data_IF_916573361530
#
_entry.id   IF_916573361530
#
_cell.length_a   1.000
_cell.length_b   1.000
_cell.length_c   1.000
_cell.angle_alpha   90.00
_cell.angle_beta   90.00
_cell.angle_gamma   90.00
#
_symmetry.space_group_name_H-M   'P 1'
#
loop_
_entity.id
_entity.type
_entity.pdbx_description
1 polymer ?
#
# COMPACT_ATOMS: atom_id res chain seq x y z
N UNK A 1 -43.00 64.87 -8.79
CA UNK A 1 -42.48 63.31 -9.27
C UNK A 1 -43.46 62.49 -8.83
N UNK A 2 -44.10 62.27 -9.99
CA UNK A 2 -45.08 61.25 -10.28
C UNK A 2 -46.08 60.37 -8.65
N UNK A 3 -47.39 61.44 -8.46
CA UNK A 3 -48.81 60.24 -7.87
C UNK A 3 -48.81 58.74 -8.38
N UNK A 4 -48.57 58.10 -7.06
CA UNK A 4 -49.21 56.86 -7.19
C UNK A 4 -50.18 56.72 -6.89
N UNK A 5 -51.56 56.54 -7.33
CA UNK A 5 -52.79 56.32 -6.88
C UNK A 5 -53.02 54.52 -6.23
N UNK A 6 -53.01 54.75 -5.03
CA UNK A 6 -53.05 53.44 -4.57
C UNK A 6 -54.68 53.10 -4.52
N UNK A 7 -55.08 52.37 -6.01
CA UNK A 7 -56.40 51.61 -5.97
C UNK A 7 -57.13 50.31 -4.69
N UNK A 8 -58.17 51.69 -4.23
CA UNK A 8 -58.63 50.11 -2.90
C UNK A 8 -59.36 48.58 -3.71
N UNK A 9 -58.19 47.75 -3.11
CA UNK A 9 -59.12 46.45 -3.19
C UNK A 9 -60.28 45.93 -2.31
N UNK A 10 -61.29 46.47 -2.85
CA UNK A 10 -62.71 45.90 -2.11
C UNK A 10 -62.29 44.57 -2.44
N UNK A 11 -63.19 43.85 -1.38
CA UNK A 11 -62.82 41.92 -1.25
C UNK A 11 -63.90 41.33 -2.36
N UNK A 12 -63.25 40.18 -2.93
CA UNK A 12 -63.72 38.72 -2.61
C UNK A 12 -62.54 38.01 -2.74
N UNK A 13 -62.14 37.57 -1.76
CA UNK A 13 -61.10 36.55 -1.66
C UNK A 13 -61.71 34.53 -2.03
N UNK A 14 -61.36 34.71 -2.96
CA UNK A 14 -62.42 33.52 -3.76
C UNK A 14 -62.14 32.04 -3.00
N UNK A 15 -62.69 31.22 -2.58
CA UNK A 15 -62.39 29.71 -2.10
C UNK A 15 -60.99 29.42 -3.46
N UNK A 16 -61.17 29.27 -4.34
CA UNK A 16 -60.02 28.78 -5.35
C UNK A 16 -58.61 28.98 -4.92
N UNK A 17 -58.09 30.88 -4.40
CA UNK A 17 -57.13 30.51 -4.23
C UNK A 17 -56.17 30.50 -2.72
N UNK A 18 -56.92 30.26 -2.26
CA UNK A 18 -56.64 29.88 -0.99
C UNK A 18 -56.82 28.06 -0.85
N UNK A 19 -57.08 27.17 -1.49
CA UNK A 19 -56.97 25.92 -2.25
C UNK A 19 -55.26 25.67 -2.81
N UNK A 20 -55.13 26.51 -3.61
CA UNK A 20 -53.57 26.84 -4.32
C UNK A 20 -52.83 27.64 -3.39
N UNK A 21 -53.19 28.11 -2.52
CA UNK A 21 -52.07 28.12 -1.43
C UNK A 21 -51.71 27.14 -0.26
N UNK A 22 -52.72 26.35 -0.05
CA UNK A 22 -52.56 24.98 0.38
C UNK A 22 -51.71 24.20 -0.17
N UNK A 23 -52.26 23.67 -1.22
CA UNK A 23 -51.66 22.89 -2.37
C UNK A 23 -49.91 23.04 -2.41
N UNK A 24 -49.86 24.38 -2.69
CA UNK A 24 -47.88 24.84 -2.93
C UNK A 24 -47.27 24.65 -1.20
N UNK A 25 -48.11 25.11 -0.07
CA UNK A 25 -47.46 24.63 0.84
C UNK A 25 -47.46 23.16 1.58
N UNK A 26 -48.20 22.56 0.98
CA UNK A 26 -48.10 20.96 1.39
C UNK A 26 -46.71 20.22 0.33
N UNK A 27 -46.07 21.28 -0.23
CA UNK A 27 -44.82 20.40 -1.14
C UNK A 27 -43.77 21.08 -0.33
N UNK A 28 -43.40 22.05 0.57
CA UNK A 28 -42.79 22.62 1.54
C UNK A 28 -42.67 21.37 2.52
N UNK A 29 -43.81 21.03 2.91
CA UNK A 29 -43.86 21.05 4.35
C UNK A 29 -43.54 18.85 4.19
N UNK A 30 -43.27 18.44 3.05
CA UNK A 30 -42.99 17.25 2.46
C UNK A 30 -41.46 17.19 2.13
N UNK A 31 -40.16 18.07 3.14
CA UNK A 31 -39.01 17.99 3.00
C UNK A 31 -39.02 16.96 4.27
N UNK A 32 -39.61 16.28 4.55
CA UNK A 32 -38.99 15.04 6.10
C UNK A 32 -37.58 15.07 5.63
N UNK A 33 -36.51 15.93 6.05
CA UNK A 33 -35.38 15.59 6.44
C UNK A 33 -35.02 14.23 6.56
N UNK A 34 -34.54 13.94 5.33
CA UNK A 34 -32.98 12.89 5.17
C UNK A 34 -31.98 12.92 6.15
N UNK A 35 -32.16 12.68 7.44
CA UNK A 35 -31.39 12.36 8.31
C UNK A 35 -31.12 11.08 8.42
N UNK A 36 -31.59 10.23 8.19
CA UNK A 36 -31.76 8.53 8.71
C UNK A 36 -31.25 7.72 7.56
N UNK A 37 -30.48 7.69 6.31
CA UNK A 37 -29.34 6.72 6.24
C UNK A 37 -28.32 6.10 6.93
N UNK A 38 -28.50 5.19 7.28
CA UNK A 38 -27.03 4.70 8.22
C UNK A 38 -26.17 4.61 7.52
N UNK A 39 -25.19 5.62 7.01
CA UNK A 39 -23.66 5.72 6.92
C UNK A 39 -23.11 4.43 7.14
N UNK A 40 -23.21 3.35 6.11
CA UNK A 40 -22.35 1.73 5.70
C UNK A 40 -20.97 2.23 5.65
N UNK A 41 -20.15 2.56 7.11
CA UNK A 41 -18.89 2.63 7.47
C UNK A 41 -18.48 1.20 7.37
N UNK A 42 -17.88 0.92 5.60
CA UNK A 42 -17.53 -0.19 5.33
C UNK A 42 -16.31 -0.81 6.18
N UNK A 43 -16.26 -1.99 6.77
CA UNK A 43 -15.19 -2.46 7.27
C UNK A 43 -13.88 -2.56 6.48
N UNK A 44 -13.06 -1.99 7.33
CA UNK A 44 -11.79 -2.17 7.52
C UNK A 44 -11.16 -3.73 7.13
N UNK A 45 -10.82 -3.47 6.16
CA UNK A 45 -10.28 -5.34 5.63
C UNK A 45 -8.39 -5.01 6.64
N UNK A 46 -8.32 -5.66 7.86
CA UNK A 46 -7.03 -5.48 8.33
C UNK A 46 -6.06 -6.63 7.30
N UNK A 47 -5.46 -5.95 6.15
CA UNK A 47 -4.24 -6.73 5.47
C UNK A 47 -2.90 -7.09 6.71
N UNK A 48 -2.85 -8.56 6.86
CA UNK A 48 -1.91 -8.87 7.89
C UNK A 48 -0.74 -9.30 7.02
N UNK A 49 0.19 -8.51 6.53
CA UNK A 49 1.45 -8.76 5.32
C UNK A 49 2.30 -9.23 6.28
N UNK A 50 2.47 -10.53 6.09
CA UNK A 50 3.41 -11.40 7.26
C UNK A 50 4.63 -11.00 6.08
N UNK A 51 5.76 -9.86 6.32
CA UNK A 51 7.05 -9.81 5.73
C UNK A 51 7.78 -10.59 6.83
N UNK A 52 8.00 -11.75 6.05
CA UNK A 52 8.92 -12.70 5.98
C UNK A 52 10.45 -12.68 6.10
N UNK A 53 10.51 -11.59 7.05
CA UNK A 53 11.98 -10.90 7.19
C UNK A 53 12.23 -11.90 8.70
N UNK A 54 12.69 -12.95 8.62
CA UNK A 54 13.17 -14.43 9.66
C UNK A 54 14.36 -13.23 10.38
N UNK A 55 14.16 -13.24 11.56
CA UNK A 55 15.15 -12.59 12.40
C UNK A 55 16.46 -13.41 12.77
N UNK A 56 16.26 -14.71 11.96
CA UNK A 56 17.56 -15.70 12.26
C UNK A 56 17.64 -15.84 10.82
N UNK A 57 18.14 -14.87 9.92
CA UNK A 57 18.90 -15.61 9.35
C UNK A 57 21.09 -15.34 9.05
N UNK A 58 20.99 -17.18 8.32
CA UNK A 58 22.18 -17.43 8.84
C UNK A 58 23.25 -16.73 8.07
N UNK A 59 23.92 -15.91 9.38
CA UNK A 59 24.86 -15.13 8.84
C UNK A 59 26.42 -16.09 9.05
N UNK A 60 27.09 -16.28 7.59
CA UNK A 60 28.22 -17.03 7.89
C UNK A 60 29.21 -16.32 6.93
N UNK A 61 30.41 -16.19 7.52
CA UNK A 61 31.71 -15.26 7.01
C UNK A 61 33.04 -15.92 7.21
N UNK A 62 34.09 -15.32 6.30
CA UNK A 62 35.38 -15.96 6.43
C UNK A 62 35.92 -14.73 6.15
N UNK A 63 37.04 -14.83 7.33
CA UNK A 63 38.03 -13.38 7.44
C UNK A 63 39.26 -14.17 7.08
N UNK A 64 40.69 -13.34 6.41
CA UNK A 64 41.72 -14.12 6.32
C UNK A 64 42.38 -14.11 7.80
N UNK A 65 42.03 -13.41 9.16
CA UNK A 65 42.64 -13.18 10.22
C UNK A 65 42.11 -14.63 11.06
N UNK A 66 40.87 -14.56 11.02
CA UNK A 66 40.45 -15.71 11.35
C UNK A 66 40.52 -17.33 11.06
N UNK A 67 40.84 -17.55 9.93
CA UNK A 67 41.16 -18.99 9.14
C UNK A 67 42.23 -18.65 8.07
N UNK A 68 43.16 -19.62 8.64
CA UNK A 68 44.53 -19.55 8.13
C UNK A 68 44.55 -20.51 6.63
N UNK A 69 43.52 -21.03 6.81
CA UNK A 69 43.62 -21.76 5.09
C UNK A 69 42.95 -20.77 4.05
N UNK A 70 41.81 -19.84 4.57
CA UNK A 70 41.87 -19.01 3.72
C UNK A 70 42.65 -17.41 3.70
N UNK A 71 43.37 -17.53 3.93
CA UNK A 71 45.02 -16.63 4.30
C UNK A 71 45.95 -16.84 2.70
N UNK A 72 45.25 -18.55 2.62
CA UNK A 72 46.59 -18.72 1.74
C UNK A 72 45.68 -19.15 0.60
N UNK A 73 44.62 -19.06 0.05
CA UNK A 73 42.86 -19.29 -0.98
C UNK A 73 43.74 -18.50 -2.02
N UNK A 74 43.96 -19.55 -2.92
CA UNK A 74 44.23 -18.87 -4.57
C UNK A 74 43.35 -18.81 -4.63
N UNK A 75 41.70 -19.14 -4.84
CA UNK A 75 40.96 -19.61 -5.40
C UNK A 75 39.58 -19.55 -4.57
N UNK A 76 38.66 -18.74 -5.12
CA UNK A 76 37.53 -18.75 -4.53
C UNK A 76 36.76 -20.09 -4.13
N UNK A 77 36.70 -21.22 -4.15
CA UNK A 77 36.67 -22.51 -3.70
C UNK A 77 37.04 -22.60 -2.80
N UNK A 78 38.58 -22.83 -2.72
CA UNK A 78 39.63 -22.76 -1.31
C UNK A 78 38.92 -21.67 -0.12
N UNK A 79 38.90 -20.24 -0.51
CA UNK A 79 38.43 -19.37 0.88
C UNK A 79 36.71 -19.24 1.24
N UNK A 80 36.07 -20.49 0.36
CA UNK A 80 34.50 -20.21 0.69
C UNK A 80 33.89 -21.70 1.14
N UNK A 81 34.99 -22.69 1.17
CA UNK A 81 34.29 -23.87 1.35
C UNK A 81 34.03 -24.49 2.74
N UNK A 82 34.64 -23.49 3.55
CA UNK A 82 33.85 -23.45 5.25
C UNK A 82 32.70 -23.40 5.19
N UNK A 83 31.84 -22.26 4.93
CA UNK A 83 30.89 -21.78 4.96
C UNK A 83 29.81 -22.35 4.28
N UNK A 84 28.77 -23.34 5.18
CA UNK A 84 27.59 -24.11 5.21
C UNK A 84 26.91 -23.61 3.94
N UNK A 85 26.59 -24.90 3.17
CA UNK A 85 25.50 -24.62 1.85
C UNK A 85 26.33 -23.35 1.11
N UNK A 86 27.23 -23.41 1.01
CA UNK A 86 28.06 -22.61 0.07
C UNK A 86 29.09 -23.64 -0.58
N UNK A 87 28.65 -23.45 -2.33
CA UNK A 87 29.07 -24.41 -3.35
C UNK A 87 30.27 -23.46 -4.25
N UNK A 88 31.52 -24.00 -4.62
CA UNK A 88 31.99 -22.83 -5.52
C UNK A 88 32.68 -24.26 -6.63
N UNK A 89 32.13 -24.06 -7.59
CA UNK A 89 32.45 -24.82 -8.80
C UNK A 89 32.91 -24.18 -10.27
N UNK A 90 33.19 -24.85 -11.38
CA UNK A 90 33.44 -24.49 -12.29
C UNK A 90 34.26 -25.26 -12.89
N UNK A 91 34.51 -24.51 -14.59
CA UNK A 91 35.65 -25.34 -15.42
C UNK A 91 37.08 -24.86 -15.08
N UNK A 92 37.17 -24.01 -14.74
CA UNK A 92 38.46 -24.25 -14.34
C UNK A 92 38.55 -22.80 -12.94
N UNK A 93 39.72 -22.27 -12.60
CA UNK A 93 39.98 -21.93 -11.54
C UNK A 93 39.67 -19.65 -11.81
N UNK A 94 39.34 -19.68 -12.85
CA UNK A 94 38.99 -18.13 -13.65
C UNK A 94 37.58 -17.95 -13.73
N UNK A 95 37.22 -19.06 -14.40
CA UNK A 95 35.76 -19.47 -14.46
C UNK A 95 34.90 -19.87 -13.33
N UNK A 96 34.32 -19.33 -12.34
CA UNK A 96 34.02 -19.77 -11.01
C UNK A 96 32.41 -19.62 -10.86
N UNK A 97 31.09 -20.66 -10.38
CA UNK A 97 30.45 -20.26 -10.29
C UNK A 97 30.32 -21.06 -8.84
N UNK A 98 29.31 -19.80 -8.18
CA UNK A 98 29.08 -19.79 -6.42
C UNK A 98 27.89 -20.47 -6.55
N UNK A 99 27.49 -21.24 -5.71
CA UNK A 99 25.92 -21.93 -5.16
C UNK A 99 25.78 -21.65 -3.74
N UNK A 100 24.84 -21.24 -3.56
CA UNK A 100 24.03 -21.42 -2.45
C UNK A 100 22.73 -21.79 -1.83
N UNK A 101 22.80 -22.96 -1.33
CA UNK A 101 21.84 -23.57 -0.96
C UNK A 101 20.92 -24.32 -2.56
N UNK A 102 21.45 -24.33 -3.37
CA UNK A 102 21.30 -25.26 -4.55
C UNK A 102 20.70 -23.30 -5.24
N UNK A 103 20.55 -22.13 -4.77
CA UNK A 103 20.15 -21.25 -5.78
C UNK A 103 21.98 -21.06 -6.24
N UNK A 104 21.60 -20.54 -7.70
CA UNK A 104 22.90 -20.42 -8.56
C UNK A 104 23.17 -19.10 -8.54
N UNK A 105 24.73 -18.49 -8.75
CA UNK A 105 24.81 -17.08 -8.94
C UNK A 105 24.22 -16.14 -9.47
N UNK A 106 23.41 -16.32 -10.66
CA UNK A 106 22.54 -15.07 -11.62
C UNK A 106 21.56 -15.14 -10.50
N UNK A 107 20.99 -15.97 -9.19
CA UNK A 107 20.05 -15.22 -8.43
C UNK A 107 20.66 -15.01 -7.11
N UNK A 108 22.07 -14.73 -7.01
CA UNK A 108 22.88 -14.19 -6.01
C UNK A 108 23.10 -12.55 -5.90
N UNK A 109 22.53 -12.07 -5.10
CA UNK A 109 23.10 -10.57 -4.83
C UNK A 109 25.04 -10.63 -4.29
N UNK A 110 25.52 -10.57 -5.38
CA UNK A 110 27.22 -10.56 -4.93
C UNK A 110 27.53 -9.20 -5.14
N UNK A 111 27.91 -8.87 -3.83
CA UNK A 111 28.40 -7.43 -3.58
C UNK A 111 30.17 -7.55 -3.61
N UNK A 112 30.83 -6.84 -4.42
CA UNK A 112 32.24 -6.44 -4.19
C UNK A 112 32.68 -5.20 -4.03
N UNK A 113 33.24 -5.03 -2.06
CA UNK A 113 33.96 -3.56 -2.12
C UNK A 113 32.56 -2.75 -1.68
N UNK A 114 30.83 -3.52 -1.43
CA UNK A 114 29.85 -2.89 -1.52
C UNK A 114 29.40 -2.16 -2.94
N UNK A 115 29.79 -2.50 -3.86
CA UNK A 115 29.00 -1.91 -5.44
C UNK A 115 28.27 -4.01 -5.60
#
# INVERSE_FOLDING_TARGET
MREVKVSRFSGRLTVLSMGVAAVLGAQAASAATVTDMPSSTLQTITVTANSSVRESVQKGGVDVEGYTPAAQASHLSDFLNVVPGVTVGGTSAVNQRIRVRGLDDTNLKVTIDGA
#
